data_IF_993090552024
#
_entry.id   IF_993090552024
#
_cell.length_a   1.000
_cell.length_b   1.000
_cell.length_c   1.000
_cell.angle_alpha   90.00
_cell.angle_beta   90.00
_cell.angle_gamma   90.00
#
_symmetry.space_group_name_H-M   'P 1'
#
loop_
_entity.id
_entity.type
_entity.pdbx_description
1 polymer ?
#
# COMPACT_ATOMS: atom_id res chain seq x y z
N UNK A 1 23.02 -8.14 -3.94
CA UNK A 1 21.53 -8.49 -5.09
C UNK A 1 20.46 -8.83 -4.28
N UNK A 2 20.13 -7.43 -4.03
CA UNK A 2 18.86 -7.43 -2.58
C UNK A 2 18.15 -7.17 -3.83
N UNK A 3 17.28 -8.79 -4.41
CA UNK A 3 15.79 -8.48 -5.15
C UNK A 3 14.64 -8.23 -3.75
N UNK A 4 13.70 -6.99 -4.12
CA UNK A 4 12.62 -6.70 -3.10
C UNK A 4 11.60 -8.06 -3.23
N UNK A 5 10.70 -8.03 -1.86
CA UNK A 5 9.92 -9.15 -2.45
C UNK A 5 9.22 -8.85 -3.04
N UNK A 6 8.35 -7.93 -4.02
CA UNK A 6 7.77 -7.33 -5.18
C UNK A 6 8.26 -8.21 -6.62
N UNK A 7 9.83 -8.29 -6.63
CA UNK A 7 10.99 -8.76 -7.42
C UNK A 7 10.63 -10.63 -7.48
N UNK A 8 10.55 -10.98 -6.77
CA UNK A 8 10.66 -11.94 -6.24
C UNK A 8 9.47 -12.88 -6.64
N UNK A 9 8.26 -12.23 -6.66
CA UNK A 9 7.19 -13.09 -6.74
C UNK A 9 6.64 -12.22 -7.99
N UNK A 10 7.27 -11.65 -8.88
CA UNK A 10 7.09 -11.02 -10.36
C UNK A 10 8.23 -11.81 -11.09
N UNK A 11 9.31 -12.49 -10.74
CA UNK A 11 10.30 -12.95 -11.66
C UNK A 11 9.78 -14.03 -12.49
N UNK A 12 9.61 -14.29 -13.50
CA UNK A 12 9.76 -14.57 -15.06
C UNK A 12 8.23 -14.37 -14.75
N UNK A 13 7.51 -13.44 -14.89
CA UNK A 13 6.30 -12.52 -15.40
C UNK A 13 6.65 -11.18 -16.03
N UNK A 14 7.62 -10.16 -15.72
CA UNK A 14 8.00 -9.70 -15.88
C UNK A 14 9.52 -9.76 -16.65
N UNK A 15 10.08 -8.30 -17.46
CA UNK A 15 11.65 -8.76 -17.71
C UNK A 15 12.22 -8.33 -17.14
N UNK A 16 13.92 -8.44 -17.35
CA UNK A 16 14.96 -7.47 -16.74
C UNK A 16 14.74 -6.06 -16.52
N UNK A 17 14.16 -5.31 -17.25
CA UNK A 17 14.18 -3.66 -17.09
C UNK A 17 13.07 -3.38 -16.11
N UNK A 18 12.01 -4.31 -16.59
CA UNK A 18 10.56 -3.77 -16.00
C UNK A 18 10.59 -4.44 -14.02
N UNK A 19 11.88 -5.91 -13.96
CA UNK A 19 11.88 -6.15 -12.43
C UNK A 19 12.84 -4.62 -11.74
N UNK A 20 14.36 -4.20 -12.90
CA UNK A 20 14.71 -3.34 -12.03
C UNK A 20 13.91 -2.23 -11.65
N UNK A 21 12.41 -1.77 -12.32
CA UNK A 21 11.71 -0.71 -12.50
C UNK A 21 10.90 -0.73 -11.11
N UNK A 22 10.56 -2.27 -11.17
CA UNK A 22 9.79 -2.22 -9.49
C UNK A 22 10.10 -1.30 -8.60
N UNK A 23 9.23 -0.79 -7.58
CA UNK A 23 8.96 -0.30 -6.34
C UNK A 23 9.99 -1.38 -5.39
N UNK A 24 10.62 -1.32 -4.15
CA UNK A 24 11.09 -1.79 -3.27
C UNK A 24 10.17 -2.71 -2.57
N UNK A 25 9.04 -2.17 -2.40
CA UNK A 25 7.53 -3.13 -1.61
C UNK A 25 6.62 -1.85 -2.00
N UNK A 26 5.51 -2.71 -1.51
CA UNK A 26 4.16 -1.42 -0.96
C UNK A 26 3.63 -1.24 0.63
N UNK A 27 2.65 -0.38 0.63
CA UNK A 27 2.29 -0.01 1.51
C UNK A 27 0.74 -1.00 1.90
N UNK A 28 0.92 -1.66 3.04
CA UNK A 28 -0.44 -2.61 3.38
C UNK A 28 -1.26 -1.52 4.63
N UNK A 29 -2.48 -1.36 4.25
CA UNK A 29 -3.52 -0.71 5.23
C UNK A 29 -4.58 -1.85 5.72
N UNK A 30 -4.52 -2.56 6.81
CA UNK A 30 -5.00 -3.48 6.74
C UNK A 30 -5.20 -4.81 5.68
N UNK A 31 -6.26 -5.12 4.95
CA UNK A 31 -6.31 -5.45 3.82
C UNK A 31 -6.31 -5.44 2.25
N UNK A 32 -6.07 -4.30 2.56
CA UNK A 32 -5.68 -2.69 1.34
C UNK A 32 -4.34 -2.78 0.84
N UNK A 33 -3.67 -2.86 -0.06
CA UNK A 33 -1.76 -2.79 -0.65
C UNK A 33 -2.43 -1.40 -1.57
N UNK A 34 -1.29 -1.00 -1.63
CA UNK A 34 -1.41 0.42 -2.11
C UNK A 34 0.30 0.52 -2.59
N UNK A 35 0.11 0.09 -3.84
CA UNK A 35 1.90 0.41 -4.94
C UNK A 35 1.59 1.55 -5.54
N UNK A 36 2.93 2.03 -5.21
CA UNK A 36 3.55 3.24 -6.25
C UNK A 36 4.39 3.01 -7.08
N UNK A 37 4.10 2.76 -8.82
CA UNK A 37 4.38 2.60 -9.68
C UNK A 37 4.64 3.63 -10.59
N UNK A 38 6.14 3.46 -11.44
CA UNK A 38 6.49 4.49 -11.92
C UNK A 38 5.61 4.56 -13.65
N UNK A 39 5.57 5.24 -14.29
CA UNK A 39 4.42 5.19 -15.41
C UNK A 39 5.28 4.15 -16.36
N UNK A 40 6.38 3.78 -16.64
CA UNK A 40 6.63 2.89 -17.20
C UNK A 40 6.38 0.97 -16.92
N UNK A 41 5.71 1.25 -15.39
CA UNK A 41 4.87 -0.14 -15.37
C UNK A 41 3.63 0.30 -15.40
N UNK A 42 2.82 0.94 -15.93
CA UNK A 42 1.43 1.23 -15.74
C UNK A 42 0.93 0.29 -16.25
N UNK A 43 1.41 -0.28 -17.51
CA UNK A 43 0.83 -1.21 -18.56
C UNK A 43 0.43 -2.58 -17.69
N UNK A 44 1.39 -2.79 -17.08
CA UNK A 44 1.56 -4.18 -16.03
C UNK A 44 0.76 -4.04 -14.75
N UNK A 45 0.24 -2.75 -14.60
CA UNK A 45 -0.36 -2.52 -12.72
C UNK A 45 -1.25 -3.82 -12.41
N UNK A 46 -2.35 -4.32 -13.13
CA UNK A 46 -3.16 -5.13 -12.75
C UNK A 46 -2.10 -6.68 -12.91
N UNK A 47 -1.64 -6.63 -13.50
CA UNK A 47 -0.76 -8.16 -13.28
C UNK A 47 0.45 -8.04 -12.15
N UNK A 48 1.00 -6.84 -11.75
CA UNK A 48 2.10 -6.68 -9.94
C UNK A 48 0.63 -6.51 -10.02
N UNK A 49 -0.59 -6.04 -9.58
CA UNK A 49 -1.80 -5.99 -8.57
C UNK A 49 -2.18 -7.80 -8.07
N UNK A 50 -2.27 -8.51 -9.47
CA UNK A 50 -2.77 -10.06 -9.17
C UNK A 50 -1.75 -10.68 -8.46
N UNK A 51 -0.35 -10.49 -8.53
CA UNK A 51 0.56 -11.14 -7.94
C UNK A 51 0.92 -11.04 -6.59
N UNK A 52 0.14 -9.84 -5.72
CA UNK A 52 -0.28 -9.46 -4.41
C UNK A 52 -1.31 -10.06 -3.97
N UNK A 53 -2.45 -10.22 -4.40
CA UNK A 53 -3.56 -10.89 -3.89
C UNK A 53 -3.69 -12.26 -3.12
N UNK A 54 -4.29 -12.34 -2.17
CA UNK A 54 -3.89 -14.01 -1.06
C UNK A 54 -2.84 -13.36 0.03
N UNK A 55 -1.65 -12.76 -0.92
CA UNK A 55 -0.60 -12.80 0.04
C UNK A 55 -0.99 -11.82 1.42
N UNK A 56 -0.73 -12.64 2.52
CA UNK A 56 -1.09 -12.15 4.15
C UNK A 56 -2.61 -11.54 4.18
N UNK A 57 -3.20 -11.37 3.48
CA UNK A 57 -4.52 -11.44 4.24
C UNK A 57 -5.06 -9.98 2.41
N UNK A 58 -4.22 -9.83 2.25
CA UNK A 58 -4.62 -8.53 1.04
C UNK A 58 -6.00 -9.04 0.23
N UNK A 59 -6.65 -8.81 0.04
CA UNK A 59 -7.85 -8.51 -0.85
C UNK A 59 -8.13 -7.88 -2.01
N UNK A 60 -7.46 -6.75 -1.60
CA UNK A 60 -7.62 -5.35 -2.64
C UNK A 60 -6.15 -4.75 -2.94
N UNK A 61 -5.96 -4.53 -4.26
CA UNK A 61 -4.80 -4.07 -4.74
C UNK A 61 -5.21 -2.51 -5.45
N UNK A 62 -4.68 -1.69 -4.88
CA UNK A 62 -4.81 -0.22 -5.62
C UNK A 62 -3.37 0.38 -5.78
N UNK A 63 -2.95 1.70 -6.60
CA UNK A 63 -2.32 2.26 -7.13
C UNK A 63 -2.13 3.55 -6.94
N UNK A 64 -1.41 4.06 -6.45
CA UNK A 64 -0.89 5.65 -6.13
C UNK A 64 -1.26 6.25 -7.93
N UNK A 65 -2.11 7.09 -8.43
CA UNK A 65 -2.20 7.71 -10.06
C UNK A 65 -1.98 9.26 -9.79
N UNK A 66 -1.69 9.66 -8.71
CA UNK A 66 -1.09 11.44 -8.50
C UNK A 66 -0.86 11.56 -7.13
N UNK A 67 -0.88 12.98 -6.94
CA UNK A 67 -0.65 13.30 -5.67
C UNK A 67 -1.88 13.50 -4.72
N UNK A 68 -1.88 14.03 -3.48
CA UNK A 68 -3.05 14.17 -2.75
C UNK A 68 -3.98 15.27 -3.39
N UNK A 69 -5.19 15.38 -2.74
CA UNK A 69 -6.62 15.61 -3.20
C UNK A 69 -7.00 16.78 -2.07
N UNK A 70 -6.91 18.19 -2.38
CA UNK A 70 -7.86 18.94 -1.59
C UNK A 70 -7.29 19.26 0.09
N UNK A 71 -7.49 20.06 0.80
CA UNK A 71 -7.22 20.65 2.09
C UNK A 71 -7.10 18.95 2.82
N UNK A 72 -7.97 18.22 2.99
CA UNK A 72 -8.14 17.19 3.78
C UNK A 72 -6.99 16.24 3.25
N UNK A 73 -6.06 16.24 1.73
CA UNK A 73 -5.28 15.66 1.39
C UNK A 73 -5.49 14.07 0.93
N UNK A 74 -6.45 13.95 0.36
CA UNK A 74 -6.81 12.34 0.11
C UNK A 74 -6.01 11.82 -1.27
N UNK A 75 -5.54 11.00 -0.73
CA UNK A 75 -4.78 10.04 -1.81
C UNK A 75 -5.30 9.68 -3.18
N UNK A 76 -5.03 9.83 -4.35
CA UNK A 76 -5.32 10.03 -5.51
C UNK A 76 -5.13 7.99 -6.05
N UNK A 77 -6.09 7.12 -5.38
CA UNK A 77 -5.81 5.93 -5.74
C UNK A 77 -7.11 5.10 -6.48
N UNK A 78 -6.03 4.18 -7.34
CA UNK A 78 -6.73 3.07 -8.38
C UNK A 78 -6.62 1.99 -8.11
N UNK A 79 -7.86 1.48 -8.05
CA UNK A 79 -8.22 -0.60 -7.96
C UNK A 79 -7.67 -0.87 -9.06
N UNK A 80 -6.64 -1.82 -8.88
CA UNK A 80 -5.83 -2.80 -10.42
C UNK A 80 -6.50 -4.30 -10.45
N UNK A 81 -6.24 -4.52 -8.87
CA UNK A 81 -6.38 -6.38 -8.72
C UNK A 81 -7.40 -6.28 -8.08
N UNK A 82 -8.30 -7.89 -7.27
CA UNK A 82 -8.84 -8.10 -6.73
C UNK A 82 -10.02 -7.47 -6.07
N UNK A 83 -10.94 -7.65 -5.08
CA UNK A 83 -12.53 -7.05 -4.35
C UNK A 83 -12.32 -5.20 -4.81
N UNK A 84 -13.17 -4.62 -5.09
CA UNK A 84 -13.63 -3.15 -5.22
C UNK A 84 -13.52 -2.44 -4.18
N UNK A 85 -14.00 -3.11 -2.71
CA UNK A 85 -13.97 -2.46 -1.40
C UNK A 85 -12.42 -2.21 -0.70
N UNK A 86 -12.55 -0.97 -0.47
CA UNK A 86 -11.20 -0.12 0.00
C UNK A 86 -11.32 0.27 1.29
N UNK A 87 -12.77 0.37 2.06
CA UNK A 87 -12.92 0.15 3.78
C UNK A 87 -12.19 -1.02 4.53
N UNK A 88 -11.37 -0.65 5.08
CA UNK A 88 -10.31 -1.61 5.92
C UNK A 88 -10.62 -1.32 7.24
N UNK A 89 -9.79 -2.49 8.21
CA UNK A 89 -9.65 -2.23 9.53
C UNK A 89 -8.02 -2.72 9.25
N UNK A 90 -7.66 -1.35 9.95
CA UNK A 90 -6.30 -1.71 10.08
C UNK A 90 -5.79 -1.57 11.46
N UNK A 91 -4.65 -2.35 12.10
CA UNK A 91 -4.31 -2.48 13.43
C UNK A 91 -2.88 -2.34 13.41
N UNK A 92 -2.33 -1.36 14.67
CA UNK A 92 -1.47 -0.93 15.19
C UNK A 92 -1.35 -1.25 16.89
N UNK A 93 -0.47 -0.78 16.92
CA UNK A 93 -0.70 -0.49 18.42
C UNK A 93 -1.22 -1.19 19.63
N UNK A 94 -2.10 -1.86 19.88
CA UNK A 94 -3.11 -2.49 19.98
C UNK A 94 -4.69 -1.71 19.85
N UNK A 95 -4.73 -0.66 18.76
CA UNK A 95 -5.71 -0.08 18.53
C UNK A 95 -6.25 -0.90 16.51
N UNK A 96 -7.58 -0.62 16.43
CA UNK A 96 -8.13 -0.78 15.64
C UNK A 96 -8.73 0.22 14.87
N UNK A 97 -8.31 0.38 13.35
CA UNK A 97 -8.76 1.92 12.44
C UNK A 97 -9.67 1.27 11.38
N UNK A 98 -10.70 1.42 11.66
CA UNK A 98 -11.82 1.26 10.44
C UNK A 98 -12.02 2.69 9.35
N UNK A 99 -11.36 2.52 8.13
CA UNK A 99 -10.77 3.55 7.34
C UNK A 99 -10.75 3.39 5.63
N UNK A 100 -10.95 4.30 4.86
CA UNK A 100 -10.86 3.79 3.94
C UNK A 100 -9.80 4.77 3.25
N UNK A 101 -8.93 3.94 2.84
CA UNK A 101 -7.82 4.43 2.35
C UNK A 101 -7.34 5.31 0.87
N UNK A 102 -8.44 5.48 0.16
CA UNK A 102 -9.10 6.61 -0.69
C UNK A 102 -9.31 7.53 -0.19
N UNK A 103 -9.64 7.81 0.79
CA UNK A 103 -10.64 8.91 1.99
C UNK A 103 -10.02 9.50 2.68
N UNK A 104 -8.92 8.77 3.44
CA UNK A 104 -7.79 9.57 4.67
C UNK A 104 -6.37 9.44 4.21
N UNK A 105 -5.58 9.81 4.54
CA UNK A 105 -3.91 9.79 4.54
C UNK A 105 -3.60 9.09 5.58
N UNK A 106 -3.39 8.16 5.42
CA UNK A 106 -2.68 7.02 6.67
C UNK A 106 -1.10 6.92 6.04
N UNK A 107 -0.42 7.64 6.47
CA UNK A 107 1.13 7.07 5.93
C UNK A 107 1.49 6.03 7.29
N UNK A 108 2.14 5.16 6.79
CA UNK A 108 3.18 3.99 7.29
C UNK A 108 4.75 4.90 8.12
N UNK A 109 4.83 5.62 7.69
CA UNK A 109 6.09 6.29 8.40
C UNK A 109 5.85 7.08 9.66
N UNK A 110 4.74 6.92 9.78
CA UNK A 110 3.92 7.31 11.36
C UNK A 110 4.18 6.39 12.25
N UNK A 111 4.05 5.35 11.80
CA UNK A 111 3.82 3.95 13.20
C UNK A 111 4.76 4.38 13.92
N UNK A 112 5.92 4.34 14.28
CA UNK A 112 6.60 4.66 15.18
C UNK A 112 6.52 5.68 16.21
N UNK A 113 5.77 6.55 15.58
CA UNK A 113 5.94 7.84 16.55
C UNK A 113 4.50 7.88 17.16
N UNK A 114 3.55 7.06 16.82
CA UNK A 114 1.98 7.34 16.79
C UNK A 114 2.26 5.96 18.14
N UNK A 115 3.61 5.28 17.98
CA UNK A 115 3.24 4.38 18.96
C UNK A 115 4.55 4.71 20.57
N UNK A 116 5.36 5.72 20.14
CA UNK A 116 5.97 6.55 20.98
C UNK A 116 5.47 7.52 21.73
N UNK A 117 4.15 8.63 20.97
CA UNK A 117 3.23 9.53 21.75
C UNK A 117 2.83 9.11 22.90
N UNK A 118 2.31 8.25 22.91
CA UNK A 118 1.15 7.54 23.61
C UNK A 118 2.17 7.16 24.89
N UNK A 119 3.02 6.83 25.35
CA UNK A 119 4.51 6.57 25.97
C UNK A 119 4.74 7.89 27.18
N UNK A 120 4.75 9.25 26.17
CA UNK A 120 5.33 10.19 26.80
C UNK A 120 4.04 11.01 27.73
N UNK A 121 3.13 10.55 27.29
CA UNK A 121 2.22 11.28 28.06
C UNK A 121 1.32 10.61 29.52
N UNK A 122 0.92 11.28 30.60
CA UNK A 122 0.40 10.77 32.10
C UNK A 122 -1.24 10.91 31.74
N UNK A 123 -1.40 9.85 32.76
CA UNK A 123 -2.85 9.83 32.98
C UNK A 123 -3.44 11.44 33.33
N UNK A 124 -4.44 11.92 32.93
CA UNK A 124 -5.16 13.63 33.50
C UNK A 124 -5.75 13.22 34.61
#
# INVERSE_FOLDING_TARGET
MSGGYLRRILEGKLDGEELERLPRGFQRIGHVAILSLPPELWERRREIGEALLGKNGIRTVAVKVGGMEGRERRPRLEVVAGDRETVTLHREHGCSFKLDPRSVMFSRGMLAERGRIPKLVHPG
#
